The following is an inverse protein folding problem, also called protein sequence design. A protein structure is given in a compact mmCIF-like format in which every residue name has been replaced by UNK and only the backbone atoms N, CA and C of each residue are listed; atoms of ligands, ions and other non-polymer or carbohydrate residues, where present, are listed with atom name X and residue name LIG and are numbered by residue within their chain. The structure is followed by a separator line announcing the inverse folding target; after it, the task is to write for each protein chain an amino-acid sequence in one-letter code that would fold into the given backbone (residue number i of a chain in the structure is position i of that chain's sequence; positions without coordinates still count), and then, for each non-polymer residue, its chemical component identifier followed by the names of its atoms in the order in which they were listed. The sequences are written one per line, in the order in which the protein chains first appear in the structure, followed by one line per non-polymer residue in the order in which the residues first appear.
data_IF_296605659093
#
_entry.id   IF_296605659093
#
_cell.length_a   1.000
_cell.length_b   1.000
_cell.length_c   1.000
_cell.angle_alpha   90.00
_cell.angle_beta   90.00
_cell.angle_gamma   90.00
#
_symmetry.space_group_name_H-M   'P 1'
#
loop_
_entity.id
_entity.type
_entity.pdbx_description
1 polymer ?
#
# COMPACT_ATOMS: atom_id res chain seq x y z
N UNK A 1 25.27 -4.31 1.98
CA UNK A 1 24.71 -3.26 1.71
C UNK A 1 25.10 -1.88 0.75
N UNK A 2 24.92 -1.68 -0.12
CA UNK A 2 25.57 0.08 -0.67
C UNK A 2 25.00 1.01 0.06
N UNK A 3 25.70 2.04 -0.39
CA UNK A 3 25.42 3.55 0.03
C UNK A 3 23.52 3.95 -0.19
N UNK A 4 23.39 3.69 -1.32
CA UNK A 4 21.52 3.64 -1.76
C UNK A 4 21.11 3.03 -0.52
N UNK A 5 21.51 1.61 -0.34
CA UNK A 5 20.42 1.11 0.40
C UNK A 5 20.65 1.15 1.62
N UNK A 6 21.37 1.99 2.51
CA UNK A 6 22.05 2.34 3.56
C UNK A 6 20.59 3.45 3.74
N UNK A 7 20.55 4.37 2.63
CA UNK A 7 20.07 6.04 2.31
C UNK A 7 18.29 5.62 2.73
N UNK A 8 17.80 4.04 1.86
CA UNK A 8 16.51 3.83 2.18
C UNK A 8 16.43 3.47 2.79
N UNK A 9 16.49 2.37 3.92
CA UNK A 9 17.18 1.86 4.81
C UNK A 9 16.40 2.96 5.96
N UNK A 10 17.38 4.06 6.08
CA UNK A 10 17.55 4.90 7.11
C UNK A 10 15.88 5.87 6.76
N UNK A 11 15.60 6.46 5.72
CA UNK A 11 14.60 6.94 5.34
C UNK A 11 13.58 6.45 5.73
N UNK A 12 12.98 4.84 5.67
CA UNK A 12 11.74 4.85 6.27
C UNK A 12 11.85 4.34 7.82
N UNK A 13 13.02 4.42 7.90
CA UNK A 13 13.16 3.81 9.99
C UNK A 13 12.54 5.84 10.39
N UNK A 14 13.01 6.83 9.42
CA UNK A 14 13.06 7.80 10.21
C UNK A 14 11.46 8.17 10.39
N UNK A 15 10.41 7.49 9.12
CA UNK A 15 9.07 7.76 8.97
C UNK A 15 8.45 6.81 10.17
N UNK A 16 8.86 5.15 10.49
CA UNK A 16 8.91 4.94 11.56
C UNK A 16 8.98 5.51 13.27
N UNK A 17 10.13 6.09 12.98
CA UNK A 17 10.48 7.53 14.35
C UNK A 17 9.37 8.10 14.47
N UNK A 18 8.81 9.15 13.47
CA UNK A 18 8.07 9.90 13.40
C UNK A 18 6.45 9.03 13.88
N UNK A 19 6.47 8.39 12.90
CA UNK A 19 5.13 7.60 13.51
C UNK A 19 4.71 7.02 14.86
N UNK A 20 5.91 6.34 15.52
CA UNK A 20 5.79 5.94 16.80
C UNK A 20 6.11 7.31 17.75
N UNK A 21 6.07 8.56 17.29
CA UNK A 21 6.03 9.64 18.18
C UNK A 21 4.46 10.40 18.16
N UNK A 22 3.72 10.39 17.26
CA UNK A 22 2.84 10.24 17.18
C UNK A 22 1.45 9.29 17.74
N UNK A 23 1.97 7.93 17.54
CA UNK A 23 0.91 7.01 17.50
C UNK A 23 1.57 5.91 18.13
N UNK A 24 2.23 6.11 19.21
CA UNK A 24 3.34 5.21 20.21
C UNK A 24 2.65 3.65 20.21
N UNK A 25 1.19 3.70 20.82
CA UNK A 25 0.36 2.45 20.73
C UNK A 25 -0.37 1.94 20.24
N UNK A 26 -0.22 2.12 18.96
CA UNK A 26 -0.86 2.18 17.60
C UNK A 26 -0.94 0.46 17.46
N UNK A 27 0.03 -0.11 17.56
CA UNK A 27 0.54 -1.71 17.16
C UNK A 27 -0.18 -2.42 18.63
N UNK A 28 -0.37 -2.18 19.74
CA UNK A 28 -0.96 -2.64 20.88
C UNK A 28 -2.24 -2.48 20.77
N UNK A 29 -2.65 -1.38 20.50
CA UNK A 29 -3.72 -1.47 20.73
C UNK A 29 -4.61 -2.08 19.41
N UNK A 30 -4.23 -1.82 18.11
CA UNK A 30 -4.58 -2.88 16.77
C UNK A 30 -4.10 -3.93 16.91
N UNK A 31 -3.19 -4.80 17.79
CA UNK A 31 -3.26 -5.95 17.63
C UNK A 31 -4.24 -6.66 18.79
N UNK A 32 -4.37 -6.21 19.99
CA UNK A 32 -6.00 -6.98 20.35
C UNK A 32 -7.46 -6.38 19.94
N UNK A 33 -7.35 -5.48 18.78
CA UNK A 33 -8.52 -5.90 18.03
C UNK A 33 -8.44 -7.10 17.26
N UNK A 34 -7.10 -7.34 16.34
CA UNK A 34 -6.98 -8.32 15.65
C UNK A 34 -7.09 -9.67 16.37
N UNK A 35 -6.74 -9.90 17.81
CA UNK A 35 -7.19 -10.89 18.83
C UNK A 35 -8.37 -11.39 18.86
N UNK A 36 -9.15 -10.54 18.48
CA UNK A 36 -10.73 -10.68 18.76
C UNK A 36 -11.11 -10.85 17.05
N UNK A 37 -10.78 -10.75 16.46
CA UNK A 37 -11.37 -11.41 15.23
C UNK A 37 -12.07 -12.37 15.24
N UNK A 38 -13.20 -12.41 14.67
CA UNK A 38 -13.94 -13.71 14.50
C UNK A 38 -15.04 -13.57 16.19
N UNK A 39 -15.13 -13.19 16.73
CA UNK A 39 -16.28 -12.30 18.06
C UNK A 39 -17.42 -11.75 16.57
N UNK A 40 -18.42 -12.12 17.15
CA UNK A 40 -20.04 -11.31 16.89
C UNK A 40 -19.84 -9.85 16.90
N UNK A 41 -19.65 -9.82 15.52
CA UNK A 41 -19.76 -7.82 14.51
C UNK A 41 -18.34 -7.95 14.76
N UNK A 42 -16.95 -8.70 14.71
CA UNK A 42 -15.93 -8.81 14.15
C UNK A 42 -15.38 -9.67 13.54
N UNK A 43 -16.23 -9.97 12.37
CA UNK A 43 -15.64 -10.94 11.05
C UNK A 43 -15.13 -10.49 10.26
N UNK A 44 -13.89 -10.45 9.67
CA UNK A 44 -13.02 -10.16 8.14
C UNK A 44 -12.32 -11.08 7.89
N UNK A 45 -11.90 -11.21 6.66
CA UNK A 45 -10.97 -12.34 5.95
C UNK A 45 -9.35 -12.07 6.70
N UNK A 46 -9.45 -13.80 6.47
CA UNK A 46 -8.11 -13.93 7.17
C UNK A 46 -6.91 -13.25 6.51
N UNK A 47 -6.96 -12.27 5.23
CA UNK A 47 -5.80 -11.88 4.25
C UNK A 47 -6.15 -10.52 4.49
N UNK A 48 -7.12 -10.00 5.40
CA UNK A 48 -7.41 -8.85 5.72
C UNK A 48 -6.00 -8.41 7.31
N UNK A 49 -5.04 -8.05 7.88
CA UNK A 49 -4.74 -8.16 9.05
C UNK A 49 -5.75 -7.33 10.01
N UNK A 50 -5.80 -5.97 9.92
CA UNK A 50 -6.70 -5.25 10.22
C UNK A 50 -7.97 -4.52 8.89
N UNK A 51 -8.75 -4.30 9.30
CA UNK A 51 -10.30 -3.46 8.40
C UNK A 51 -9.78 -2.01 8.91
N UNK A 52 -9.50 -0.97 8.01
CA UNK A 52 -9.15 0.41 8.11
C UNK A 52 -10.61 1.29 9.38
N UNK A 53 -11.33 0.02 9.60
CA UNK A 53 -12.75 0.71 10.63
C UNK A 53 -11.51 0.80 12.31
N UNK A 54 -10.96 -0.65 11.93
CA UNK A 54 -10.12 -0.58 13.52
C UNK A 54 -9.10 0.74 13.53
N UNK A 55 -8.34 1.05 12.66
CA UNK A 55 -7.68 2.17 12.73
C UNK A 55 -8.18 3.46 12.75
N UNK A 56 -9.58 3.47 12.16
CA UNK A 56 -11.05 4.90 12.49
C UNK A 56 -10.72 4.65 14.41
N UNK A 57 -11.79 3.64 14.76
CA UNK A 57 -11.71 2.97 16.22
C UNK A 57 -10.31 4.27 17.01
N UNK A 58 -9.30 3.73 16.14
CA UNK A 58 -7.86 4.15 17.74
C UNK A 58 -7.71 5.32 17.35
N UNK A 59 -8.18 6.07 15.90
CA UNK A 59 -7.97 7.55 15.92
C UNK A 59 -8.67 7.80 16.20
N UNK A 60 -9.93 7.81 16.48
CA UNK A 60 -11.15 8.68 17.33
C UNK A 60 -11.35 8.55 18.60
N UNK A 61 -10.72 7.13 19.02
CA UNK A 61 -10.34 7.34 20.34
C UNK A 61 -9.29 8.22 21.20
N UNK A 62 -8.34 8.69 20.01
CA UNK A 62 -7.74 9.83 20.34
C UNK A 62 -7.96 11.19 20.50
N UNK A 63 -9.32 11.57 20.45
CA UNK A 63 -10.31 12.89 19.61
C UNK A 63 -9.04 12.82 18.62
N UNK A 64 -8.45 12.42 17.60
CA UNK A 64 -8.00 12.90 16.31
C UNK A 64 -9.08 13.24 15.16
N UNK A 65 -9.82 14.48 14.95
CA UNK A 65 -10.33 14.80 14.25
C UNK A 65 -10.33 16.07 13.17
N UNK A 66 -11.63 16.37 12.01
CA UNK A 66 -11.13 16.43 11.15
C UNK A 66 -10.08 16.64 9.73
N UNK A 67 -9.77 17.37 9.29
CA UNK A 67 -8.49 16.89 8.32
C UNK A 67 -8.10 15.77 8.41
N UNK A 68 -7.18 16.08 9.75
CA UNK A 68 -6.08 14.44 10.09
C UNK A 68 -6.61 14.06 10.42
N UNK A 69 -7.93 13.36 10.47
CA UNK A 69 -8.27 12.07 10.56
C UNK A 69 -8.29 11.51 9.84
N UNK A 70 -8.66 12.47 8.57
CA UNK A 70 -8.89 11.54 7.06
C UNK A 70 -7.31 11.35 6.45
N UNK A 71 -6.68 12.11 6.92
CA UNK A 71 -5.17 11.99 5.99
C UNK A 71 -4.76 11.54 6.98
N UNK A 72 -4.93 10.71 8.63
CA UNK A 72 -3.82 10.09 9.41
C UNK A 72 -4.29 8.63 9.34
N UNK A 73 -6.09 8.08 8.70
CA UNK A 73 -6.48 6.93 8.53
C UNK A 73 -5.50 5.95 8.13
N UNK A 74 -5.05 6.54 6.24
CA UNK A 74 -4.14 5.49 5.95
C UNK A 74 -3.05 5.45 6.49
N UNK A 75 -2.28 7.03 6.44
CA UNK A 75 -0.92 6.58 6.97
C UNK A 75 -0.56 5.73 8.05
N UNK A 76 -1.32 5.94 9.25
CA UNK A 76 -1.32 4.90 10.76
C UNK A 76 -1.72 3.61 10.49
N UNK A 77 -2.45 3.27 9.42
CA UNK A 77 -3.43 1.73 8.70
C UNK A 77 -1.67 1.11 8.17
N UNK A 78 -1.20 1.75 7.54
CA UNK A 78 0.09 1.06 6.39
C UNK A 78 1.27 1.28 7.89
N UNK A 79 1.46 2.09 8.52
CA UNK A 79 2.98 1.62 9.32
C UNK A 79 2.58 1.27 10.56
N UNK A 80 1.05 0.84 11.16
CA UNK A 80 0.97 -0.34 11.98
C UNK A 80 1.72 -1.63 11.24
N UNK A 81 0.91 -1.78 10.34
CA UNK A 81 0.79 -3.24 9.66
C UNK A 81 2.32 -3.26 9.33
N UNK A 82 3.10 -2.65 8.73
CA UNK A 82 4.71 -2.48 8.01
C UNK A 82 5.47 -2.86 9.35
N UNK A 83 5.33 -1.91 10.58
CA UNK A 83 6.46 -2.33 11.49
C UNK A 83 6.66 -4.10 11.99
N UNK A 84 5.35 -4.90 11.41
CA UNK A 84 5.57 -5.92 12.21
C UNK A 84 6.55 -7.18 11.08
N UNK A 85 6.59 -6.50 9.95
CA UNK A 85 7.91 -7.82 9.20
C UNK A 85 9.28 -6.35 8.97
N UNK A 86 8.62 -4.90 8.13
CA UNK A 86 9.62 -3.91 8.56
C UNK A 86 10.29 -4.23 6.95
N UNK A 87 10.23 -4.89 6.04
CA UNK A 87 10.01 -5.09 4.63
C UNK A 87 10.17 -3.89 3.63
N UNK A 88 11.67 -3.41 2.96
CA UNK A 88 11.71 -2.40 1.97
C UNK A 88 12.29 -3.60 1.16
N UNK A 89 11.28 -3.61 -0.27
CA UNK A 89 11.58 -4.15 -1.60
C UNK A 89 12.15 -3.59 -2.75
N UNK A 90 13.24 -3.79 -2.74
CA UNK A 90 13.88 -3.19 -4.30
C UNK A 90 13.42 -4.16 -5.43
N UNK A 91 13.18 -3.50 -6.71
CA UNK A 91 12.14 -4.55 -7.64
C UNK A 91 13.65 -4.74 -8.59
N UNK A 92 14.33 -5.15 -9.06
CA UNK A 92 15.18 -5.08 -10.71
C UNK A 92 14.65 -4.59 -11.73
N UNK A 93 14.97 -3.90 -12.25
CA UNK A 93 14.72 -3.15 -13.13
C UNK A 93 13.57 -3.85 -14.52
N UNK A 94 14.79 -5.19 -14.56
CA UNK A 94 13.78 -5.78 -15.49
C UNK A 94 12.38 -6.55 -15.28
N UNK A 95 12.54 -7.36 -14.01
CA UNK A 95 10.99 -7.32 -13.00
C UNK A 95 9.98 -6.09 -13.49
N UNK A 96 10.34 -5.35 -12.83
CA UNK A 96 9.67 -3.64 -13.11
C UNK A 96 9.00 -3.69 -14.46
N UNK A 97 9.88 -3.65 -15.37
CA UNK A 97 9.90 -3.57 -16.54
C UNK A 97 8.42 -4.57 -17.54
N UNK A 98 8.69 -5.70 -16.92
CA UNK A 98 7.68 -7.34 -17.35
C UNK A 98 6.60 -6.47 -17.01
N UNK A 99 6.74 -6.27 -15.75
CA UNK A 99 4.87 -5.89 -14.36
C UNK A 99 4.42 -4.98 -15.15
N UNK A 100 5.45 -3.98 -15.84
CA UNK A 100 4.79 -2.42 -16.44
C UNK A 100 4.08 -2.97 -18.01
N UNK A 101 5.04 -3.90 -18.73
CA UNK A 101 5.05 -4.16 -20.04
C UNK A 101 3.27 -4.70 -20.37
N UNK A 102 3.31 -5.68 -18.93
CA UNK A 102 2.15 -6.61 -19.14
C UNK A 102 0.70 -5.63 -18.19
N UNK A 103 0.49 -4.79 -17.15
CA UNK A 103 -0.02 -3.69 -17.18
C UNK A 103 -0.70 -2.93 -17.99
N UNK A 104 0.96 -2.68 -18.99
CA UNK A 104 0.31 -1.60 -20.36
C UNK A 104 -0.23 -1.94 -21.65
N UNK A 105 0.33 -3.20 -21.54
CA UNK A 105 -0.88 -3.84 -22.82
C UNK A 105 -2.18 -4.20 -22.44
N UNK A 106 -2.30 -4.26 -21.12
CA UNK A 106 -3.97 -4.27 -20.33
C UNK A 106 -4.80 -3.09 -20.78
N UNK A 107 -3.59 -1.79 -20.69
CA UNK A 107 -4.76 -0.69 -20.96
C UNK A 107 -4.70 -0.23 -22.23
N UNK A 108 -4.22 -0.99 -23.52
CA UNK A 108 -4.34 -0.33 -24.32
C UNK A 108 -3.14 0.52 -25.08
N UNK A 109 -2.55 1.12 -24.11
CA UNK A 109 -1.35 1.78 -23.82
C UNK A 109 -0.80 2.45 -22.86
N UNK A 110 0.05 3.58 -23.24
CA UNK A 110 1.12 4.19 -21.84
C UNK A 110 -0.17 5.00 -20.47
N UNK A 111 1.15 5.55 -20.12
CA UNK A 111 0.81 6.12 -18.58
C UNK A 111 -0.94 7.28 -19.43
N UNK A 112 -1.11 7.56 -20.97
CA UNK A 112 -2.18 8.32 -20.65
C UNK A 112 -3.74 7.30 -20.98
N UNK A 113 -3.44 6.14 -21.21
CA UNK A 113 -4.60 5.24 -21.12
C UNK A 113 -4.69 4.95 -19.84
N UNK A 114 -3.89 5.07 -18.75
CA UNK A 114 -3.83 4.50 -17.12
C UNK A 114 -5.50 3.77 -16.35
N UNK A 115 -6.91 4.40 -17.17
CA UNK A 115 -8.00 4.06 -16.48
C UNK A 115 -8.65 2.81 -17.14
N UNK A 116 -7.89 2.50 -18.03
CA UNK A 116 -8.16 1.32 -18.70
C UNK A 116 -7.53 0.00 -18.38
N UNK A 117 -6.52 0.00 -17.47
CA UNK A 117 -5.71 -1.20 -17.15
C UNK A 117 -6.81 -1.70 -16.11
N UNK A 118 -6.51 -3.35 -16.45
CA UNK A 118 -7.28 -4.11 -15.78
C UNK A 118 -6.67 -4.50 -14.46
N UNK A 119 -7.64 -4.72 -13.22
CA UNK A 119 -6.77 -5.38 -11.91
C UNK A 119 -7.07 -6.38 -12.23
N UNK A 120 -6.10 -7.37 -11.40
CA UNK A 120 -6.25 -8.17 -11.22
C UNK A 120 -7.37 -8.70 -9.82
N UNK A 121 -7.97 -9.69 -9.54
CA UNK A 121 -8.36 -9.92 -8.59
C UNK A 121 -8.46 -10.02 -6.92
N UNK A 122 -8.79 -9.78 -6.28
CA UNK A 122 -8.27 -9.38 -4.80
C UNK A 122 -7.61 -10.98 -4.58
N UNK A 123 -8.09 -12.62 -4.65
CA UNK A 123 -7.30 -13.35 -4.56
C UNK A 123 -6.52 -13.38 -4.93
N UNK A 124 -5.39 -12.74 -6.06
CA UNK A 124 -3.97 -12.52 -6.52
C UNK A 124 -3.34 -11.71 -5.53
N UNK A 125 -3.52 -10.96 -4.73
CA UNK A 125 -3.03 -9.84 -3.97
C UNK A 125 -2.93 -10.13 -2.71
N UNK A 126 -3.02 -11.69 -2.15
CA UNK A 126 -3.03 -12.21 -1.31
C UNK A 126 -1.51 -13.33 -1.26
N UNK A 127 -1.00 -12.82 -2.36
CA UNK A 127 0.60 -13.22 -2.34
C UNK A 127 1.63 -12.61 -2.24
N UNK A 128 1.12 -11.07 -1.38
CA UNK A 128 1.86 -10.50 -1.15
C UNK A 128 3.19 -10.92 0.17
N UNK A 129 4.25 -10.77 0.25
CA UNK A 129 4.91 -11.25 1.06
C UNK A 129 4.75 -11.03 2.67
N UNK A 130 4.41 -9.62 2.74
CA UNK A 130 4.13 -8.99 4.06
C UNK A 130 2.79 -8.72 4.25
N UNK A 131 2.31 -8.20 5.55
CA UNK A 131 0.85 -7.74 5.65
C UNK A 131 0.82 -6.56 5.36
N UNK A 132 2.32 -5.71 4.89
CA UNK A 132 2.16 -4.27 4.25
C UNK A 132 3.76 -4.72 4.21
N UNK A 133 4.08 -3.81 2.99
CA UNK A 133 5.52 -4.23 2.11
C UNK A 133 5.65 -2.52 1.75
N UNK A 134 6.88 -2.05 2.07
CA UNK A 134 7.48 -0.70 1.57
C UNK A 134 8.41 -0.92 -0.20
N UNK A 135 7.79 -0.66 -0.78
CA UNK A 135 8.32 -1.01 -2.39
C UNK A 135 8.71 0.72 -2.82
N UNK A 136 10.37 0.19 -3.44
CA UNK A 136 11.12 1.29 -3.71
C UNK A 136 10.45 1.89 -5.12
N UNK A 137 10.65 3.17 -5.76
CA UNK A 137 10.36 3.52 -6.87
C UNK A 137 11.82 3.06 -7.94
N UNK A 138 11.85 2.34 -8.39
CA UNK A 138 13.53 2.06 -9.53
C UNK A 138 13.57 3.23 -10.23
N UNK A 139 14.70 4.55 -10.36
CA UNK A 139 14.42 5.08 -11.11
C UNK A 139 14.34 5.28 -12.88
N UNK A 140 14.74 3.78 -12.87
CA UNK A 140 14.11 3.62 -14.47
C UNK A 140 13.17 3.25 -14.64
N UNK A 141 11.99 3.28 -14.23
CA UNK A 141 10.60 3.09 -13.91
C UNK A 141 10.17 4.92 -14.25
N UNK A 142 10.92 5.39 -13.47
CA UNK A 142 10.66 6.85 -13.43
C UNK A 142 10.81 7.66 -14.62
N UNK A 143 11.63 7.02 -15.26
CA UNK A 143 11.84 7.99 -16.92
C UNK A 143 11.13 7.80 -17.44
N UNK A 144 10.67 6.02 -17.56
CA UNK A 144 9.10 5.82 -18.77
C UNK A 144 7.98 6.04 -18.43
N UNK A 145 7.99 6.85 -17.82
CA UNK A 145 6.73 7.59 -16.98
C UNK A 145 6.90 9.02 -17.34
N UNK A 146 7.69 9.92 -18.26
CA UNK A 146 8.18 10.96 -18.35
C UNK A 146 7.57 12.11 -17.21
N UNK A 147 8.14 12.06 -16.42
CA UNK A 147 8.89 12.36 -15.34
C UNK A 147 7.78 13.66 -14.58
N UNK A 148 6.72 13.58 -14.58
CA UNK A 148 5.30 14.58 -14.34
C UNK A 148 5.14 14.17 -13.14
N UNK A 149 4.90 12.84 -12.08
CA UNK A 149 5.27 12.79 -10.84
C UNK A 149 6.20 12.01 -10.07
N UNK A 150 6.72 12.68 -9.15
CA UNK A 150 8.23 11.62 -8.65
C UNK A 150 7.83 11.23 -6.78
N UNK A 151 7.96 10.08 -6.40
CA UNK A 151 7.71 9.77 -5.22
C UNK A 151 9.05 8.76 -4.49
N UNK A 152 9.41 8.43 -3.68
CA UNK A 152 9.95 7.65 -3.00
C UNK A 152 10.01 5.89 -2.86
N UNK A 153 8.87 5.43 -2.53
CA UNK A 153 8.07 4.59 -2.52
C UNK A 153 6.86 4.30 -2.57
N UNK A 154 6.10 3.13 -1.80
CA UNK A 154 4.78 3.02 -1.62
C UNK A 154 4.69 2.01 -0.16
N UNK A 155 4.10 2.37 0.47
CA UNK A 155 3.37 1.70 1.63
C UNK A 155 2.13 0.39 0.81
N UNK A 156 2.32 -0.94 0.73
CA UNK A 156 1.32 -1.51 0.18
C UNK A 156 0.59 -2.58 0.87
N UNK A 157 -0.54 -2.46 1.30
CA UNK A 157 -1.34 -3.80 1.82
C UNK A 157 -2.68 -3.72 1.37
N UNK A 158 -3.05 -4.66 2.12
CA UNK A 158 -4.87 -5.07 1.59
C UNK A 158 -5.31 -4.47 3.16
N UNK A 159 -6.87 -4.55 2.33
CA UNK A 159 -7.54 -4.26 3.25
C UNK A 159 -9.51 -4.50 3.44
N UNK A 160 -9.89 -5.21 3.90
CA UNK A 160 -11.22 -5.60 3.68
C UNK A 160 -12.09 -3.80 4.26
N UNK A 161 -13.24 -3.77 3.29
CA UNK A 161 -14.16 -2.51 4.47
C UNK A 161 -15.04 -2.98 4.55
N UNK A 162 -15.43 -3.50 5.99
CA UNK A 162 -16.60 -4.13 6.69
C UNK A 162 -17.87 -3.21 6.11
N UNK A 163 -18.05 -1.90 5.85
CA UNK A 163 -19.00 -1.70 5.69
C UNK A 163 -19.75 -1.99 4.71
N UNK A 164 -18.69 -2.49 3.00
CA UNK A 164 -19.52 -2.52 2.41
C UNK A 164 -19.02 -4.23 1.57
N UNK A 165 -18.19 -4.53 2.57
CA UNK A 165 -17.74 -6.14 2.35
C UNK A 165 -16.75 -5.84 1.03
N UNK A 166 -16.15 -5.30 1.04
CA UNK A 166 -15.20 -4.65 -0.29
C UNK A 166 -13.78 -5.04 -0.18
N UNK A 167 -13.08 -5.79 -0.73
CA UNK A 167 -11.34 -5.74 -1.17
C UNK A 167 -10.69 -4.80 -1.69
N UNK A 168 -9.94 -4.22 -1.01
CA UNK A 168 -9.35 -2.91 -1.28
C UNK A 168 -7.62 -2.92 -1.42
N UNK A 169 -7.16 -2.54 -2.09
CA UNK A 169 -5.57 -2.65 -2.11
C UNK A 169 -5.08 -0.96 -1.54
N UNK A 170 -4.63 -1.09 -0.78
CA UNK A 170 -4.10 0.12 -0.06
C UNK A 170 -2.47 0.61 -0.28
N UNK A 171 -2.52 1.75 -1.09
CA UNK A 171 -1.51 2.72 -1.61
C UNK A 171 -1.04 3.65 -0.42
N UNK A 172 0.06 3.87 0.01
CA UNK A 172 0.38 5.12 0.78
C UNK A 172 1.75 5.61 0.18
N UNK A 173 1.57 6.53 -0.86
CA UNK A 173 2.82 7.04 -1.63
C UNK A 173 3.83 7.68 -0.56
N UNK A 174 4.89 7.39 -0.57
CA UNK A 174 6.28 8.24 0.14
C UNK A 174 6.75 8.83 -0.86
N UNK A 175 6.13 10.55 -0.68
CA UNK A 175 6.41 11.41 -1.93
C UNK A 175 8.16 12.25 -1.24
N UNK A 176 8.30 12.41 -0.53
CA UNK A 176 9.48 13.24 0.11
C UNK A 176 10.13 12.44 1.38
N UNK A 177 9.82 11.17 1.90
CA UNK A 177 10.66 10.80 3.09
C UNK A 177 10.05 11.30 4.52
N UNK A 178 9.02 12.30 4.43
CA UNK A 178 8.31 12.75 6.02
C UNK A 178 6.93 12.11 6.26
N UNK A 179 6.30 11.88 7.41
CA UNK A 179 5.03 12.44 7.79
C UNK A 179 3.95 12.96 6.65
N UNK A 180 4.11 14.08 6.10
CA UNK A 180 3.38 14.46 6.02
C UNK A 180 3.11 14.39 3.95
N UNK A 181 4.34 14.00 3.80
CA UNK A 181 4.55 13.46 2.17
C UNK A 181 4.03 12.40 2.04
N UNK A 182 3.21 11.41 2.90
CA UNK A 182 2.58 10.32 2.87
C UNK A 182 1.22 10.72 2.15
N UNK A 183 0.99 10.15 0.79
CA UNK A 183 -0.09 10.15 0.10
C UNK A 183 -1.62 8.60 0.19
N UNK A 184 -2.15 8.86 0.94
CA UNK A 184 -3.47 7.58 0.86
C UNK A 184 -3.84 7.55 -0.40
N UNK A 185 -3.55 6.36 -0.78
CA UNK A 185 -4.97 5.87 -2.30
C UNK A 185 -5.69 4.77 -2.12
N UNK A 186 -6.55 4.76 -1.71
CA UNK A 186 -7.42 3.23 -2.17
C UNK A 186 -7.80 2.86 -3.15
N UNK A 187 -7.87 1.69 -3.75
CA UNK A 187 -7.70 1.07 -5.02
C UNK A 187 -9.07 0.14 -4.41
N UNK A 188 -9.71 -0.08 -5.14
CA UNK A 188 -11.02 -0.94 -5.02
C UNK A 188 -10.89 -2.26 -5.88
N UNK A 189 -10.37 -3.10 -5.35
CA UNK A 189 -10.16 -4.56 -6.26
C UNK A 189 -11.42 -5.20 -6.96
N UNK A 190 -12.67 -5.19 -6.43
CA UNK A 190 -14.10 -5.05 -7.12
C UNK A 190 -14.39 -4.94 -8.33
N UNK A 191 -13.73 -3.55 -8.79
CA UNK A 191 -13.94 -2.96 -9.75
C UNK A 191 -12.82 -3.24 -11.09
N UNK A 192 -13.46 -3.18 -12.13
CA UNK A 192 -12.47 -4.15 -13.20
C UNK A 192 -11.27 -3.10 -13.90
N UNK A 193 -11.73 -1.88 -13.51
CA UNK A 193 -10.33 -1.12 -14.06
C UNK A 193 -9.79 -0.14 -13.15
N UNK A 194 -8.69 0.21 -13.16
CA UNK A 194 -8.19 1.08 -12.32
C UNK A 194 -8.64 2.61 -12.35
N UNK A 195 -8.86 2.97 -13.65
CA UNK A 195 -10.04 4.03 -13.58
C UNK A 195 -11.36 4.19 -13.38
N UNK A 196 -12.22 3.06 -12.96
CA UNK A 196 -13.20 2.58 -12.10
C UNK A 196 -12.90 2.64 -10.83
N UNK A 197 -11.95 2.24 -10.43
CA UNK A 197 -11.29 1.99 -8.49
C UNK A 197 -11.33 3.57 -8.39
N UNK A 198 -10.49 4.48 -9.07
CA UNK A 198 -10.28 5.60 -8.41
C UNK A 198 -11.23 6.66 -8.59
N UNK A 199 -11.99 6.51 -9.30
CA UNK A 199 -13.40 7.32 -9.70
C UNK A 199 -14.38 7.12 -8.84
N UNK A 200 -14.42 5.86 -8.64
CA UNK A 200 -15.41 5.49 -7.26
C UNK A 200 -15.05 5.78 -5.77
N UNK A 201 -13.35 5.94 -5.50
CA UNK A 201 -12.80 6.17 -4.90
C UNK A 201 -13.28 7.39 -4.41
N UNK A 202 -12.81 8.58 -5.44
CA UNK A 202 -12.81 9.98 -5.24
C UNK A 202 -14.68 10.05 -5.03
N UNK A 203 -15.06 9.63 -5.90
CA UNK A 203 -17.07 9.86 -5.47
C UNK A 203 -16.88 10.00 -4.03
N UNK A 204 -16.69 8.52 -3.53
CA UNK A 204 -16.99 8.49 -2.06
C UNK A 204 -16.09 8.91 -1.25
N UNK A 205 -14.62 9.96 -1.50
CA UNK A 205 -13.91 11.18 -0.51
C UNK A 205 -14.90 11.95 -0.65
N UNK A 206 -15.62 12.63 -1.91
CA UNK A 206 -16.39 13.99 -2.07
C UNK A 206 -17.74 13.65 -1.54
N UNK A 207 -17.99 12.25 -1.29
CA UNK A 207 -19.33 12.48 -0.43
C UNK A 207 -19.16 12.48 1.13
N UNK A 208 -18.28 11.68 1.74
CA UNK A 208 -17.69 11.89 2.84
C UNK A 208 -17.62 13.21 3.44
N UNK A 209 -16.77 14.35 2.48
CA UNK A 209 -16.56 15.77 3.02
C UNK A 209 -17.58 16.35 2.68
N UNK A 210 -18.64 16.14 2.41
CA UNK A 210 -20.21 16.49 2.04
C UNK A 210 -21.44 16.09 3.02
N UNK A 211 -21.31 15.22 3.80
CA UNK A 211 -21.47 14.69 4.97
C UNK A 211 -22.62 13.15 4.31
N UNK A 212 -22.39 13.23 2.78
CA UNK A 212 -23.31 12.39 2.30
C UNK A 212 -23.01 10.82 2.35
N UNK A 213 -23.31 9.97 3.45
CA UNK A 213 -22.55 8.63 3.53
C UNK A 213 -23.72 8.04 2.44
N UNK A 214 -23.08 7.58 0.86
CA UNK A 214 -23.28 6.52 0.33
C UNK A 214 -23.81 7.30 -1.14
N UNK A 215 -23.31 8.59 -1.67
CA UNK A 215 -23.83 8.50 -3.02
C UNK A 215 -23.57 7.90 -4.41
N UNK A 216 -24.55 7.77 -5.36
CA UNK A 216 -24.56 7.39 -6.51
C UNK A 216 -23.06 7.99 -7.36
N UNK A 217 -22.65 7.20 -8.03
CA UNK A 217 -21.65 7.07 -9.14
C UNK A 217 -21.88 7.78 -9.83
N UNK A 218 -22.87 7.43 -10.43
CA UNK A 218 -23.66 8.09 -12.13
C UNK A 218 -23.35 9.26 -12.01
N UNK A 219 -23.61 10.51 -10.95
CA UNK A 219 -23.35 11.81 -11.36
C UNK A 219 -22.28 12.90 -11.47
N UNK A 220 -21.28 12.30 -11.45
CA UNK A 220 -19.66 12.95 -11.56
C UNK A 220 -19.54 12.48 -12.72
N UNK A 221 -19.40 13.89 -14.03
CA UNK A 221 -18.42 13.82 -14.60
C UNK A 221 -17.17 14.18 -15.01
N UNK A 222 -16.30 14.02 -14.89
CA UNK A 222 -14.98 14.35 -14.97
C UNK A 222 -13.99 14.31 -13.88
N UNK A 223 -12.77 13.85 -13.97
CA UNK A 223 -11.46 13.52 -12.40
C UNK A 223 -11.20 14.93 -12.43
N UNK A 224 -11.10 15.78 -10.99
CA UNK A 224 -10.45 16.59 -10.76
C UNK A 224 -8.95 16.13 -10.64
N UNK A 225 -7.81 17.60 -10.78
CA UNK A 225 -6.57 16.94 -10.90
C UNK A 225 -6.14 16.22 -9.86
N UNK A 226 -6.64 16.33 -8.73
CA UNK A 226 -6.51 15.22 -7.52
C UNK A 226 -6.84 13.69 -7.59
N UNK A 227 -7.85 13.97 -8.53
CA UNK A 227 -8.15 12.34 -9.40
C UNK A 227 -7.28 12.26 -10.07
N UNK A 228 -6.69 12.72 -10.83
CA UNK A 228 -5.91 12.33 -11.89
C UNK A 228 -4.18 12.45 -11.53
N UNK A 229 -3.84 13.06 -10.52
CA UNK A 229 -3.03 12.88 -9.66
C UNK A 229 -2.96 11.42 -9.09
N UNK A 230 -3.51 10.90 -8.48
CA UNK A 230 -4.32 9.94 -7.40
C UNK A 230 -4.02 8.58 -8.51
N UNK A 231 -4.70 8.52 -9.86
CA UNK A 231 -4.78 7.19 -10.73
C UNK A 231 -3.32 7.46 -11.23
N UNK A 232 -2.51 8.32 -11.46
CA UNK A 232 -1.10 8.02 -11.82
C UNK A 232 -0.38 7.52 -10.69
N UNK A 233 -0.66 8.15 -10.44
CA UNK A 233 0.43 7.55 -8.61
C UNK A 233 0.25 5.87 -8.53
N UNK A 234 -0.83 5.58 -8.23
CA UNK A 234 -1.55 4.36 -8.53
C UNK A 234 -0.76 3.39 -9.49
N UNK A 235 -1.21 4.40 -10.86
CA UNK A 235 -0.44 3.48 -12.56
C UNK A 235 1.12 3.13 -12.14
N UNK A 236 1.45 3.91 -11.30
CA UNK A 236 3.00 4.24 -10.99
C UNK A 236 3.20 2.86 -10.01
N UNK A 237 2.46 2.86 -8.70
CA UNK A 237 2.79 1.93 -8.16
C UNK A 237 2.80 0.30 -8.22
N UNK A 238 1.28 0.06 -8.90
CA UNK A 238 0.89 -1.37 -9.58
C UNK A 238 1.40 -2.64 -10.13
N UNK A 239 2.48 -1.65 -10.83
CA UNK A 239 3.74 -2.85 -11.26
C UNK A 239 4.41 -3.08 -10.26
N UNK A 240 5.03 -1.89 -9.58
CA UNK A 240 6.16 -2.71 -8.52
C UNK A 240 5.08 -3.57 -7.52
N UNK A 241 4.12 -3.25 -7.35
CA UNK A 241 2.94 -4.24 -6.43
C UNK A 241 2.85 -5.41 -6.97
N UNK A 242 2.71 -5.62 -8.11
CA UNK A 242 2.34 -6.70 -9.40
C UNK A 242 3.69 -7.75 -9.17
N UNK A 243 5.23 -6.61 -9.03
CA UNK A 243 6.48 -7.72 -8.81
C UNK A 243 6.25 -8.35 -7.99
N UNK A 244 5.56 -8.22 -6.23
CA UNK A 244 5.96 -9.14 -5.55
C UNK A 244 4.89 -10.09 -5.58
N UNK A 245 4.22 -10.09 -6.19
CA UNK A 245 3.51 -11.48 -6.09
C UNK A 245 2.96 -12.46 -7.74
N UNK A 246 3.95 -12.45 -8.36
CA UNK A 246 4.60 -12.50 -9.60
C UNK A 246 4.97 -14.39 -8.94
N UNK A 247 4.76 -15.27 -9.51
CA UNK A 247 5.33 -16.73 -9.18
C UNK A 247 7.00 -16.76 -9.40
N UNK A 248 7.09 -16.43 -11.05
CA UNK A 248 8.43 -16.32 -11.54
C UNK A 248 9.71 -15.58 -10.60
N UNK A 249 9.05 -14.53 -9.74
CA UNK A 249 9.68 -13.62 -8.92
C UNK A 249 10.66 -14.33 -8.13
N UNK A 250 11.68 -13.52 -7.76
CA UNK A 250 12.61 -14.36 -6.34
C UNK A 250 12.46 -13.15 -5.87
N UNK A 251 12.33 -13.36 -4.31
CA UNK A 251 12.89 -12.47 -3.36
C UNK A 251 14.03 -12.81 -2.62
N UNK A 252 15.28 -12.47 -2.74
CA UNK A 252 16.26 -12.63 -2.07
C UNK A 252 16.65 -11.25 -0.87
N UNK A 253 17.21 -11.92 0.33
CA UNK A 253 17.07 -11.40 1.63
C UNK A 253 16.58 -12.21 2.94
N UNK A 254 16.38 -11.29 3.84
CA UNK A 254 15.98 -12.16 4.98
C UNK A 254 14.21 -11.54 4.71
N UNK A 255 13.57 -12.45 3.80
CA UNK A 255 12.02 -12.62 3.62
C UNK A 255 11.36 -13.40 4.68
N UNK A 256 10.32 -12.71 5.14
CA UNK A 256 9.34 -13.33 6.44
C UNK A 256 8.21 -13.51 6.18
N UNK A 257 7.12 -14.71 6.38
CA UNK A 257 5.85 -14.73 5.90
C UNK A 257 5.20 -13.52 7.18
N UNK A 258 4.12 -13.49 6.21
CA UNK A 258 3.31 -12.47 7.01
C UNK A 258 3.45 -12.67 8.36
N UNK A 259 3.34 -11.55 9.48
CA UNK A 259 3.98 -12.11 11.13
C UNK A 259 2.71 -12.66 11.83
N UNK A 260 2.56 -13.52 12.72
CA UNK A 260 1.92 -14.28 13.53
C UNK A 260 2.20 -13.54 14.72
N UNK A 261 0.61 -13.39 15.83
CA UNK A 261 1.01 -13.22 16.82
C UNK A 261 1.61 -14.09 17.54
N UNK A 262 2.74 -13.45 18.64
CA UNK A 262 3.13 -14.34 19.39
C UNK A 262 3.17 -14.72 21.07
N UNK A 263 2.62 -15.57 21.45
CA UNK A 263 1.90 -15.71 22.89
C UNK A 263 0.19 -14.65 23.09
N UNK A 264 -0.20 -14.40 21.67
CA UNK A 264 -1.23 -13.63 22.12
C UNK A 264 -0.84 -11.84 21.65
N UNK A 265 0.30 -11.60 21.89
CA UNK A 265 0.60 -10.70 21.38
C UNK A 265 1.39 -9.86 19.90
N UNK A 266 1.16 -8.51 19.35
CA UNK A 266 1.31 -8.42 18.36
C UNK A 266 2.60 -7.71 18.38
N UNK A 267 4.00 -8.14 17.70
CA UNK A 267 5.69 -7.66 18.21
C UNK A 267 5.74 -7.31 17.06
N UNK A 268 6.44 -5.93 16.67
CA UNK A 268 7.03 -4.92 16.22
C UNK A 268 8.46 -5.96 15.70
N UNK A 269 8.53 -6.21 14.22
CA UNK A 269 10.07 -6.47 13.40
C UNK A 269 11.18 -5.69 14.33
N UNK A 270 12.77 -6.51 14.54
CA UNK A 270 13.05 -5.72 15.28
C UNK A 270 14.11 -4.74 14.48
N UNK A 271 14.17 -5.32 12.96
CA UNK A 271 14.75 -4.09 12.29
C UNK A 271 14.36 -3.74 10.93
N UNK A 272 14.40 -2.94 10.39
CA UNK A 272 14.26 -2.88 9.15
C UNK A 272 14.93 -3.94 7.95
N UNK A 273 14.41 -4.42 7.18
CA UNK A 273 15.13 -5.34 6.18
C UNK A 273 15.16 -5.18 4.52
N UNK A 274 16.31 -5.17 3.84
CA UNK A 274 16.19 -4.81 2.59
C UNK A 274 16.18 -5.72 1.84
N UNK A 275 14.98 -6.19 0.51
CA UNK A 275 14.76 -7.57 -0.11
C UNK A 275 14.74 -6.81 -1.39
N UNK A 276 15.62 -7.54 -2.05
CA UNK A 276 15.89 -7.94 -3.63
C UNK A 276 14.99 -8.47 -4.40
N UNK A 277 14.19 -8.33 -5.27
CA UNK A 277 13.08 -8.77 -6.05
C UNK A 277 13.43 -8.77 -7.67
N UNK A 278 13.76 -10.39 -8.04
CA UNK A 278 14.88 -10.46 -9.37
C UNK A 278 13.95 -11.40 -10.02
N UNK A 279 14.36 -11.90 -11.21
CA UNK A 279 14.18 -13.38 -11.85
C UNK A 279 15.19 -13.92 -11.70
N UNK A 280 16.41 -13.26 -11.38
CA UNK A 280 18.04 -14.26 -11.39
C UNK A 280 18.09 -14.73 -10.42
N UNK A 281 18.97 -16.03 -9.81
CA UNK A 281 19.64 -16.27 -9.00
C UNK A 281 20.12 -15.23 -8.19
N UNK A 282 20.94 -15.55 -7.23
CA UNK A 282 21.84 -14.48 -6.48
C UNK A 282 22.85 -15.10 -6.99
N UNK A 283 23.72 -14.33 -7.87
CA UNK A 283 25.20 -14.92 -8.26
C UNK A 283 25.78 -14.78 -6.84
N UNK A 284 26.32 -16.49 -6.55
CA UNK A 284 27.53 -16.26 -5.62
C UNK A 284 28.76 -15.96 -6.71
N UNK A 285 28.89 -14.98 -5.52
CA UNK A 285 30.39 -14.20 -5.93
C UNK A 285 31.37 -15.02 -5.25
N UNK A 286 31.97 -15.94 -6.05
CA UNK A 286 33.18 -16.63 -5.44
C UNK A 286 34.12 -15.93 -5.07
N UNK A 287 34.53 -16.08 -4.24
CA UNK A 287 35.38 -15.41 -2.98
C UNK A 287 36.81 -15.41 -4.19
#
# INVERSE_FOLDING_TARGET
MSTADLASVARVDALLAEFRRYYPDALAVSGGLVERRGEPGLEWPDWCWLPMAGTVAYLTSRSVQGDRLGTDIGRVAALTQWRLGRGVYQIDPEVAGYSTGALWHSAGGGAAHWQQAVLPPAETWTRLPEWCCYVELPPQVYDQLSGAFRFLGSFVHLEFDTHRGRPELRLVVDTDGTWEGLLPIPVYLDRPTLGAAINDMSANADAAATGAIGADVRSLRGASDGTQLKGLAAWMVLPLALSLIDPAVRIVGDVRPPATARGGRWLPAPSTRLCQVSYRSPTLKSV
#
